data_IF_746766859587
#
_entry.id   IF_746766859587
#
_cell.length_a   1.000
_cell.length_b   1.000
_cell.length_c   1.000
_cell.angle_alpha   90.00
_cell.angle_beta   90.00
_cell.angle_gamma   90.00
#
_symmetry.space_group_name_H-M   'P 1'
#
loop_
_entity.id
_entity.type
_entity.pdbx_description
1 polymer ?
#
# COMPACT_ATOMS: atom_id res chain seq x y z
N UNK A 1 -66.97 33.63 -55.58
CA UNK A 1 -65.87 34.83 -55.65
C UNK A 1 -65.42 34.50 -54.65
N UNK A 2 -63.68 34.91 -55.39
CA UNK A 2 -62.55 35.17 -54.97
C UNK A 2 -62.13 35.06 -53.68
N UNK A 3 -60.68 34.06 -53.60
CA UNK A 3 -59.46 34.72 -53.47
C UNK A 3 -58.74 35.00 -52.24
N UNK A 4 -58.09 34.06 -51.14
CA UNK A 4 -56.73 33.79 -51.67
C UNK A 4 -55.74 34.68 -50.87
N UNK A 5 -54.50 33.98 -50.49
CA UNK A 5 -53.46 34.43 -49.96
C UNK A 5 -53.61 35.10 -48.77
N UNK A 6 -52.72 34.56 -47.36
CA UNK A 6 -51.50 34.33 -46.87
C UNK A 6 -50.59 35.36 -46.62
N UNK A 7 -49.37 34.92 -46.03
CA UNK A 7 -48.21 35.93 -45.43
C UNK A 7 -48.20 37.13 -45.21
N UNK A 8 -48.08 37.43 -43.54
CA UNK A 8 -46.43 37.28 -42.27
C UNK A 8 -45.28 38.15 -43.06
N UNK A 9 -45.00 38.36 -42.11
CA UNK A 9 -42.88 38.85 -41.96
C UNK A 9 -43.17 40.57 -41.79
N UNK A 10 -42.61 40.92 -40.85
CA UNK A 10 -40.91 41.54 -40.36
C UNK A 10 -40.91 42.26 -39.04
N UNK A 11 -39.94 41.71 -38.55
CA UNK A 11 -38.93 41.84 -38.01
C UNK A 11 -38.27 41.68 -36.60
N UNK A 12 -36.85 41.91 -36.74
CA UNK A 12 -35.95 41.87 -35.36
C UNK A 12 -35.54 40.04 -34.88
N UNK A 13 -34.67 39.38 -35.26
CA UNK A 13 -33.42 39.90 -35.25
C UNK A 13 -32.75 39.81 -33.60
N UNK A 14 -32.06 38.85 -33.17
CA UNK A 14 -30.53 38.45 -33.01
C UNK A 14 -30.25 37.14 -33.15
N UNK A 15 -29.20 36.57 -33.98
CA UNK A 15 -28.47 35.24 -33.54
C UNK A 15 -27.52 35.37 -33.09
N UNK A 16 -27.43 33.95 -32.30
CA UNK A 16 -25.82 33.49 -31.67
C UNK A 16 -26.02 32.28 -32.15
N UNK A 17 -25.37 32.02 -32.74
CA UNK A 17 -25.05 30.58 -32.56
C UNK A 17 -23.50 30.53 -32.59
N UNK A 18 -22.86 29.79 -31.42
CA UNK A 18 -21.42 29.54 -31.23
C UNK A 18 -21.73 28.04 -30.51
N UNK A 19 -21.46 27.12 -31.68
CA UNK A 19 -20.59 25.69 -31.93
C UNK A 19 -19.58 25.08 -30.54
N UNK A 20 -19.66 24.08 -30.12
CA UNK A 20 -19.30 23.21 -29.84
C UNK A 20 -18.27 23.10 -28.63
N UNK A 21 -19.19 22.07 -27.83
CA UNK A 21 -17.85 21.81 -26.30
C UNK A 21 -18.51 20.38 -25.40
N UNK A 22 -18.18 19.34 -26.22
CA UNK A 22 -18.39 17.98 -25.18
C UNK A 22 -17.45 18.11 -23.60
N UNK A 23 -18.25 18.63 -22.54
CA UNK A 23 -18.22 18.50 -21.84
C UNK A 23 -17.19 17.30 -21.08
N UNK A 24 -16.02 16.94 -22.04
CA UNK A 24 -15.37 16.06 -20.85
C UNK A 24 -14.59 16.80 -20.04
N UNK A 25 -15.15 16.44 -18.89
CA UNK A 25 -14.05 16.78 -17.48
C UNK A 25 -12.58 16.18 -17.38
N UNK A 26 -11.92 16.86 -18.30
CA UNK A 26 -10.08 16.56 -17.76
C UNK A 26 -10.28 16.89 -16.62
N UNK A 27 -10.38 16.40 -15.48
CA UNK A 27 -9.91 16.34 -13.89
C UNK A 27 -8.45 16.94 -14.30
N UNK A 28 -8.21 18.18 -14.16
CA UNK A 28 -7.22 18.80 -14.12
C UNK A 28 -6.26 18.11 -12.55
N UNK A 29 -5.30 17.32 -12.90
CA UNK A 29 -4.83 17.28 -11.77
C UNK A 29 -3.47 18.09 -12.07
N UNK A 30 -3.76 19.22 -10.77
CA UNK A 30 -2.96 20.03 -10.25
C UNK A 30 -1.91 19.65 -9.11
N UNK A 31 -1.16 18.87 -9.29
CA UNK A 31 0.80 19.01 -8.62
C UNK A 31 0.26 19.75 -7.03
N UNK A 32 0.69 18.66 -6.75
CA UNK A 32 1.54 19.19 -5.24
C UNK A 32 3.14 18.48 -5.84
N UNK A 33 4.29 19.41 -6.12
CA UNK A 33 5.08 18.60 -6.56
C UNK A 33 6.15 17.55 -5.65
N UNK A 34 5.78 16.01 -6.11
CA UNK A 34 6.37 15.08 -5.68
C UNK A 34 7.45 14.69 -6.52
N UNK A 35 8.86 15.72 -6.36
CA UNK A 35 9.93 15.59 -7.19
C UNK A 35 10.58 14.35 -6.51
N UNK A 36 10.11 12.68 -7.05
CA UNK A 36 10.72 11.74 -6.37
C UNK A 36 9.74 10.76 -7.84
N UNK A 37 10.73 9.90 -8.25
CA UNK A 37 10.01 8.89 -9.35
C UNK A 37 9.45 8.04 -8.51
N UNK A 38 7.84 7.91 -8.51
CA UNK A 38 7.13 7.97 -7.38
C UNK A 38 6.68 6.07 -7.89
N UNK A 39 7.54 5.45 -6.73
CA UNK A 39 7.40 3.60 -6.78
C UNK A 39 6.02 3.49 -6.60
N UNK A 40 5.66 2.50 -7.17
CA UNK A 40 4.45 1.68 -7.14
C UNK A 40 4.28 0.48 -5.77
N UNK A 41 3.75 0.59 -4.92
CA UNK A 41 3.50 -0.54 -4.05
C UNK A 41 2.47 -1.15 -4.20
N UNK A 42 2.39 -2.27 -4.40
CA UNK A 42 1.18 -3.37 -4.29
C UNK A 42 1.48 -4.47 -2.65
N UNK A 43 0.08 -4.83 -3.40
CA UNK A 43 0.01 -6.67 -2.59
C UNK A 43 -0.50 -7.51 -3.26
N UNK A 44 0.08 -8.65 -3.56
CA UNK A 44 -0.22 -9.71 -4.34
C UNK A 44 -0.96 -10.91 -3.34
N UNK A 45 -1.82 -10.99 -3.53
CA UNK A 45 -2.09 -12.40 -2.36
C UNK A 45 -2.05 -13.64 -3.15
N UNK A 46 -1.51 -15.01 -2.11
CA UNK A 46 -0.97 -15.76 -2.71
C UNK A 46 -1.94 -17.09 -1.65
N UNK A 47 -2.27 -17.93 -2.57
CA UNK A 47 -2.98 -18.78 -2.11
C UNK A 47 -1.97 -20.44 -1.84
N UNK A 48 -1.59 -20.56 -0.42
CA UNK A 48 -1.18 -21.58 -0.08
C UNK A 48 -1.95 -22.74 0.28
N UNK A 49 -1.74 -24.38 -0.58
CA UNK A 49 -2.49 -25.60 0.11
C UNK A 49 -2.04 -25.79 1.53
N UNK A 50 -3.21 -26.14 2.54
CA UNK A 50 -4.46 -26.15 2.57
C UNK A 50 -5.64 -25.22 2.82
N UNK A 51 -5.54 -24.22 3.35
CA UNK A 51 -5.83 -22.83 3.28
C UNK A 51 -5.40 -21.61 3.83
N UNK A 52 -4.20 -21.45 3.76
CA UNK A 52 -3.49 -20.10 4.29
C UNK A 52 -3.33 -19.35 3.01
N UNK A 53 -4.09 -18.24 2.75
CA UNK A 53 -3.64 -16.77 2.00
C UNK A 53 -2.26 -16.04 3.02
N UNK A 54 -1.43 -16.06 1.78
CA UNK A 54 0.09 -15.19 2.28
C UNK A 54 -0.46 -14.22 1.43
N UNK A 55 0.29 -12.85 1.85
CA UNK A 55 0.07 -11.34 1.20
C UNK A 55 1.60 -11.16 1.36
N UNK A 56 1.85 -10.74 0.18
CA UNK A 56 3.25 -10.16 -0.39
C UNK A 56 3.26 -9.14 -0.84
N UNK A 57 4.02 -7.60 -0.12
CA UNK A 57 4.11 -6.18 -0.76
C UNK A 57 5.12 -6.58 -1.30
N UNK A 58 4.77 -5.47 -2.83
CA UNK A 58 6.28 -5.68 -3.75
C UNK A 58 5.85 -4.00 -4.06
N UNK A 59 7.26 -3.84 -4.36
CA UNK A 59 7.73 -2.14 -5.14
C UNK A 59 7.92 -2.39 -6.49
N UNK A 60 7.08 -2.15 -7.24
CA UNK A 60 7.51 -1.65 -8.59
C UNK A 60 7.91 -0.93 -9.14
N UNK A 61 9.83 -0.50 -9.33
CA UNK A 61 10.33 0.46 -10.05
C UNK A 61 10.35 1.04 -11.23
N UNK A 62 10.38 2.00 -11.16
CA UNK A 62 10.32 2.60 -12.61
C UNK A 62 11.36 2.20 -13.95
N UNK A 63 12.30 1.52 -13.65
CA UNK A 63 13.04 0.76 -14.59
C UNK A 63 12.88 -0.51 -14.66
N UNK A 64 11.32 -1.03 -14.31
CA UNK A 64 11.17 -2.37 -14.68
C UNK A 64 11.47 -3.49 -13.79
N UNK A 65 12.07 -2.97 -12.34
CA UNK A 65 12.34 -4.15 -11.63
C UNK A 65 11.41 -3.90 -10.46
N UNK A 66 11.22 -5.34 -9.99
CA UNK A 66 10.23 -5.14 -9.03
C UNK A 66 11.05 -5.93 -7.72
N UNK A 67 11.11 -5.45 -6.53
CA UNK A 67 11.27 -6.36 -5.27
C UNK A 67 9.70 -6.47 -4.54
N UNK A 68 10.10 -7.98 -4.03
CA UNK A 68 8.81 -8.32 -3.00
C UNK A 68 9.77 -8.03 -1.44
N UNK A 69 9.01 -7.17 -0.69
CA UNK A 69 9.39 -6.20 0.29
C UNK A 69 9.73 -6.73 1.87
N UNK A 70 10.74 -6.29 2.24
CA UNK A 70 11.25 -7.60 3.48
C UNK A 70 11.39 -6.60 4.57
N UNK A 71 12.26 -7.07 5.66
CA UNK A 71 12.46 -5.84 6.64
C UNK A 71 12.57 -4.56 6.51
N UNK A 72 14.06 -4.32 5.64
CA UNK A 72 14.37 -3.07 5.50
C UNK A 72 13.15 -2.21 4.61
N UNK A 73 13.33 -0.93 4.81
CA UNK A 73 12.57 0.37 3.98
C UNK A 73 13.38 0.33 2.89
N UNK A 74 12.17 0.85 1.87
CA UNK A 74 13.21 0.90 0.60
C UNK A 74 13.49 1.67 0.04
N UNK A 75 13.47 3.43 1.01
CA UNK A 75 14.46 4.07 0.91
C UNK A 75 15.76 4.39 0.84
N UNK A 76 16.07 2.74 2.08
CA UNK A 76 17.42 2.62 2.39
C UNK A 76 18.08 1.62 1.73
N UNK A 77 17.07 0.65 0.85
CA UNK A 77 17.45 -0.15 0.66
C UNK A 77 18.59 -0.32 -0.56
N UNK A 78 19.64 -0.46 -0.50
CA UNK A 78 20.95 -0.57 -1.90
C UNK A 78 20.72 -1.77 -2.62
N UNK A 79 19.85 -1.47 -3.99
CA UNK A 79 19.15 -2.36 -4.77
C UNK A 79 20.08 -3.69 -5.52
N UNK A 80 21.45 -3.28 -5.38
CA UNK A 80 22.01 -3.84 -5.92
C UNK A 80 22.62 -4.80 -4.99
N UNK A 81 23.11 -4.47 -3.63
CA UNK A 81 23.04 -5.68 -2.76
C UNK A 81 22.52 -6.22 -2.47
N UNK A 82 20.86 -6.18 -2.32
CA UNK A 82 20.10 -6.59 -1.89
C UNK A 82 19.17 -7.91 -3.07
N UNK A 83 19.89 -7.56 -4.55
CA UNK A 83 19.90 -8.55 -5.59
C UNK A 83 20.31 -9.52 -5.61
N UNK A 84 21.68 -9.00 -5.24
CA UNK A 84 23.19 -9.95 -4.91
C UNK A 84 22.52 -11.28 -3.93
N UNK A 85 21.87 -10.48 -2.86
CA UNK A 85 21.64 -11.16 -1.35
C UNK A 85 20.56 -12.08 -1.11
N UNK A 86 19.39 -11.50 -1.99
CA UNK A 86 18.25 -11.98 -2.32
C UNK A 86 17.77 -12.51 -3.50
N UNK A 87 18.37 -12.72 -4.73
CA UNK A 87 17.72 -12.88 -5.80
C UNK A 87 16.31 -13.38 -6.52
N UNK A 88 15.66 -14.08 -5.15
CA UNK A 88 14.51 -14.80 -5.03
C UNK A 88 13.61 -13.55 -5.15
N UNK A 89 13.71 -12.42 -4.60
CA UNK A 89 12.98 -11.44 -4.19
C UNK A 89 12.31 -10.50 -5.29
N UNK A 90 13.59 -10.46 -6.41
CA UNK A 90 13.75 -9.53 -7.39
C UNK A 90 12.71 -10.59 -8.77
N UNK A 91 12.23 -9.73 -9.29
CA UNK A 91 11.98 -9.71 -10.74
C UNK A 91 11.82 -8.26 -11.83
N UNK A 92 11.47 -8.77 -12.89
CA UNK A 92 10.94 -7.65 -14.06
C UNK A 92 9.69 -7.20 -13.58
N UNK A 93 9.20 -5.89 -13.97
CA UNK A 93 7.43 -5.92 -14.32
C UNK A 93 7.54 -5.14 -15.71
N UNK A 94 6.43 -5.15 -16.28
CA UNK A 94 5.84 -4.40 -17.25
C UNK A 94 4.57 -4.19 -17.11
N UNK A 95 3.90 -2.52 -17.77
CA UNK A 95 2.09 -2.49 -17.47
C UNK A 95 2.04 -2.54 -19.49
N UNK A 96 0.85 -3.33 -19.59
CA UNK A 96 0.76 -3.47 -21.22
C UNK A 96 -0.89 -3.04 -20.64
N UNK A 97 -1.95 -2.16 -21.20
CA UNK A 97 -3.00 -1.92 -20.88
C UNK A 97 -3.29 -1.83 -19.62
N UNK A 98 -4.14 -2.62 -19.02
CA UNK A 98 -4.37 -2.64 -17.57
C UNK A 98 -4.05 -3.59 -16.95
N UNK A 99 -3.21 -4.52 -17.56
CA UNK A 99 -2.50 -5.90 -16.37
C UNK A 99 -1.25 -5.25 -16.18
N UNK A 100 -0.54 -5.54 -14.99
CA UNK A 100 1.10 -5.80 -14.74
C UNK A 100 1.25 -7.10 -15.43
N UNK A 101 2.61 -7.13 -15.66
CA UNK A 101 2.90 -9.11 -15.80
C UNK A 101 4.27 -8.65 -15.06
N UNK A 102 4.29 -9.57 -14.03
CA UNK A 102 5.14 -9.77 -13.21
C UNK A 102 6.30 -10.87 -13.64
N UNK A 103 7.33 -10.66 -14.04
CA UNK A 103 8.73 -12.17 -14.42
C UNK A 103 9.56 -12.11 -13.53
N UNK A 104 9.48 -13.56 -12.49
CA UNK A 104 10.20 -13.53 -11.41
C UNK A 104 11.96 -14.00 -11.53
N UNK A 105 12.57 -14.18 -10.83
CA UNK A 105 13.78 -14.80 -11.37
C UNK A 105 14.11 -15.87 -11.72
N UNK A 106 13.31 -16.87 -12.15
CA UNK A 106 12.95 -18.13 -12.59
C UNK A 106 12.43 -17.87 -14.21
N UNK A 107 12.48 -16.57 -14.48
CA UNK A 107 11.72 -15.99 -15.87
C UNK A 107 10.03 -16.68 -16.13
N UNK A 108 9.63 -17.17 -14.86
CA UNK A 108 8.55 -17.19 -14.84
C UNK A 108 7.72 -15.78 -15.12
N UNK A 109 6.51 -15.37 -16.06
CA UNK A 109 5.87 -14.58 -15.95
C UNK A 109 4.19 -14.75 -15.11
N UNK A 110 3.70 -14.01 -14.51
CA UNK A 110 2.35 -13.78 -13.81
C UNK A 110 1.93 -12.71 -14.67
N UNK A 111 0.44 -12.50 -14.67
CA UNK A 111 -0.07 -11.17 -15.02
C UNK A 111 -1.13 -10.56 -14.03
N UNK A 112 -1.37 -9.51 -13.55
CA UNK A 112 -2.25 -9.46 -12.73
C UNK A 112 -2.90 -8.22 -12.91
N UNK A 113 -4.21 -7.99 -12.68
CA UNK A 113 -4.86 -6.57 -13.00
C UNK A 113 -5.36 -6.36 -11.47
N UNK A 114 -5.77 -4.92 -11.83
CA UNK A 114 -6.19 -4.41 -10.80
C UNK A 114 -7.51 -4.64 -10.72
N UNK A 115 -8.20 -4.69 -8.94
CA UNK A 115 -9.15 -5.24 -8.63
C UNK A 115 -10.02 -6.81 -9.02
N UNK A 116 -8.79 -7.94 -9.10
CA UNK A 116 -8.67 -9.06 -9.70
C UNK A 116 -8.85 -9.62 -8.47
N UNK A 117 -8.96 -9.21 -7.03
CA UNK A 117 -8.53 -10.03 -5.46
C UNK A 117 -7.34 -10.49 -5.43
N UNK A 118 -6.36 -10.78 -5.85
CA UNK A 118 -5.05 -11.16 -5.86
C UNK A 118 -4.08 -10.02 -5.92
N UNK A 119 -4.40 -8.91 -6.37
CA UNK A 119 -3.68 -7.74 -6.64
C UNK A 119 -3.96 -6.67 -6.40
N UNK A 120 -3.57 -6.16 -5.16
CA UNK A 120 -4.24 -4.51 -5.04
C UNK A 120 -3.36 -3.06 -4.90
N UNK A 121 -3.08 -2.32 -4.83
CA UNK A 121 -2.11 -1.10 -4.46
C UNK A 121 -2.11 -1.51 -2.81
N UNK A 122 -1.10 -0.76 -2.53
CA UNK A 122 -0.73 -1.12 -0.91
C UNK A 122 -0.20 0.60 -0.98
N UNK A 123 -1.10 1.16 0.48
CA UNK A 123 -0.72 2.79 0.87
C UNK A 123 0.17 2.94 1.63
N UNK A 124 0.98 4.02 2.08
CA UNK A 124 1.53 4.58 3.41
C UNK A 124 0.81 4.81 4.10
N UNK A 125 1.21 4.96 5.29
CA UNK A 125 0.60 4.96 6.25
C UNK A 125 0.41 7.03 6.26
N UNK A 126 -1.22 7.63 6.86
CA UNK A 126 -1.96 8.90 6.73
C UNK A 126 -1.63 9.01 7.81
N UNK A 127 -1.72 9.98 8.37
CA UNK A 127 -1.57 10.89 10.01
C UNK A 127 -3.48 10.62 10.08
N UNK A 128 -4.30 10.95 9.30
CA UNK A 128 -5.82 10.68 9.59
C UNK A 128 -6.07 9.60 9.48
N UNK A 129 -5.54 8.38 9.35
CA UNK A 129 -5.70 7.06 9.23
C UNK A 129 -5.67 6.55 10.92
N UNK A 130 -6.63 5.90 11.25
CA UNK A 130 -6.67 5.41 13.20
C UNK A 130 -6.23 3.86 12.27
N UNK A 131 -5.03 3.16 13.20
CA UNK A 131 -4.51 2.43 12.92
C UNK A 131 -6.24 1.24 14.26
N UNK A 132 -5.86 0.20 13.99
CA UNK A 132 -6.34 -0.67 14.94
C UNK A 132 -5.42 -1.08 16.16
N UNK A 133 -5.96 -1.54 17.20
CA UNK A 133 -5.00 -1.26 18.18
C UNK A 133 -4.37 -2.40 18.54
N UNK A 134 -4.54 -3.59 17.97
CA UNK A 134 -3.96 -5.03 17.85
C UNK A 134 -3.93 -5.15 16.62
N UNK A 135 -3.20 -6.29 16.05
CA UNK A 135 -2.42 -6.52 14.81
C UNK A 135 -1.73 -8.44 15.13
N UNK A 136 -2.60 -9.24 14.55
CA UNK A 136 -1.50 -10.69 14.40
C UNK A 136 -1.07 -11.24 12.99
N UNK A 137 -0.03 -11.29 13.28
CA UNK A 137 1.03 -12.11 12.03
C UNK A 137 -0.20 -12.88 11.58
N UNK A 138 -0.26 -12.96 10.00
CA UNK A 138 -1.10 -13.76 9.69
C UNK A 138 -0.29 -14.62 8.19
N UNK A 139 0.82 -14.17 7.97
CA UNK A 139 2.10 -15.05 7.29
C UNK A 139 3.60 -14.07 7.76
N UNK A 140 4.12 -15.11 7.79
CA UNK A 140 6.27 -14.65 7.15
C UNK A 140 6.00 -14.77 5.54
N UNK A 141 6.71 -13.80 5.51
CA UNK A 141 7.47 -13.59 3.73
C UNK A 141 9.04 -14.48 3.65
N UNK A 142 8.94 -15.46 3.00
CA UNK A 142 10.32 -16.44 3.27
C UNK A 142 11.30 -15.40 2.71
N UNK A 143 11.31 -14.52 2.41
CA UNK A 143 12.26 -13.56 1.76
C UNK A 143 13.63 -12.93 2.70
N UNK A 144 12.92 -13.03 3.82
CA UNK A 144 13.53 -12.18 4.49
C UNK A 144 15.18 -13.44 5.32
N UNK A 145 16.22 -12.94 5.59
CA UNK A 145 17.21 -13.19 5.91
C UNK A 145 17.36 -13.43 6.93
N UNK A 146 17.45 -14.35 8.05
CA UNK A 146 17.90 -14.64 9.04
C UNK A 146 16.83 -14.37 10.20
N UNK A 147 16.42 -15.77 10.80
CA UNK A 147 15.93 -15.89 11.85
C UNK A 147 14.58 -15.61 12.75
N UNK A 148 13.86 -14.87 11.95
CA UNK A 148 12.52 -14.31 12.52
C UNK A 148 11.55 -14.78 13.23
N UNK A 149 12.24 -14.51 14.76
CA UNK A 149 11.21 -14.61 16.21
C UNK A 149 10.26 -14.04 15.14
N UNK A 150 9.08 -15.13 14.46
CA UNK A 150 7.94 -14.11 13.94
C UNK A 150 7.60 -13.73 15.10
N UNK A 151 7.37 -12.03 14.72
CA UNK A 151 6.60 -11.34 15.78
C UNK A 151 5.35 -11.23 15.68
N UNK A 152 4.17 -12.43 16.26
CA UNK A 152 3.23 -13.14 16.06
C UNK A 152 1.97 -12.12 16.32
N UNK A 153 2.34 -11.14 17.10
CA UNK A 153 1.40 -9.73 17.06
C UNK A 153 2.02 -8.81 17.73
N UNK A 154 1.47 -7.77 17.18
CA UNK A 154 1.97 -6.46 17.51
C UNK A 154 0.65 -5.43 17.69
N UNK A 155 1.12 -4.74 18.90
CA UNK A 155 -0.17 -4.05 20.01
C UNK A 155 0.68 -2.07 19.64
N UNK A 156 -0.16 -1.53 19.15
CA UNK A 156 -0.38 -0.31 19.43
C UNK A 156 -1.34 0.26 20.87
N UNK A 157 -0.27 0.39 21.62
CA UNK A 157 -0.99 1.12 23.08
C UNK A 157 -1.75 2.68 22.84
N UNK A 158 -1.11 3.27 21.92
CA UNK A 158 -1.88 4.41 21.43
C UNK A 158 -0.87 5.16 20.37
N UNK A 159 -0.54 6.60 20.19
CA UNK A 159 -0.42 6.97 19.28
C UNK A 159 0.79 7.34 19.09
N UNK A 160 1.70 6.73 20.16
CA UNK A 160 3.36 6.71 20.42
C UNK A 160 4.42 5.37 21.04
N UNK A 161 3.20 4.80 21.35
CA UNK A 161 3.81 2.98 22.35
C UNK A 161 3.66 1.68 21.28
N UNK A 162 4.49 1.22 21.76
CA UNK A 162 3.86 -0.03 20.42
C UNK A 162 4.52 -1.76 21.72
N UNK A 163 4.36 -2.53 21.60
CA UNK A 163 4.06 -3.91 22.07
C UNK A 163 4.16 -5.19 20.77
N UNK A 164 5.40 -5.83 21.23
CA UNK A 164 5.50 -7.18 20.18
C UNK A 164 5.53 -8.37 21.13
N UNK A 165 5.06 -9.23 20.88
CA UNK A 165 4.93 -10.71 21.25
C UNK A 165 3.75 -11.75 22.03
N UNK A 166 3.24 -13.12 21.29
CA UNK A 166 2.62 -13.84 21.64
C UNK A 166 1.36 -13.52 22.42
N UNK A 167 1.64 -12.82 23.51
CA UNK A 167 0.31 -13.30 24.74
C UNK A 167 0.86 -12.38 25.86
N UNK A 168 1.53 -11.17 25.82
CA UNK A 168 1.60 -10.63 26.71
C UNK A 168 -0.11 -9.88 27.16
N UNK A 169 -0.50 -10.30 27.56
CA UNK A 169 -1.79 -9.47 28.72
C UNK A 169 -2.03 -8.11 28.76
N UNK A 170 -3.07 -7.63 28.75
CA UNK A 170 -3.57 -6.46 28.66
C UNK A 170 -2.62 -5.56 29.56
N UNK A 171 -1.77 -4.85 28.90
CA UNK A 171 -0.58 -3.84 29.67
C UNK A 171 -1.64 -2.38 29.35
N UNK A 172 -1.62 -1.81 30.71
CA UNK A 172 -2.16 -0.17 30.60
C UNK A 172 -0.84 0.33 30.28
N UNK A 173 -1.13 1.65 30.20
CA UNK A 173 -0.09 3.05 29.37
C UNK A 173 0.92 2.99 30.55
N UNK A 174 -0.05 2.54 31.59
CA UNK A 174 0.77 3.39 33.44
C UNK A 174 1.49 2.08 33.99
N UNK A 175 1.47 0.90 33.28
CA UNK A 175 1.68 -0.24 33.61
C UNK A 175 3.27 -0.16 33.75
N UNK A 176 4.62 -0.13 35.27
CA UNK A 176 5.81 0.09 34.89
C UNK A 176 6.54 -1.39 34.66
N UNK A 177 5.57 -2.54 34.21
CA UNK A 177 5.99 -3.70 33.54
C UNK A 177 6.37 -3.92 31.95
N UNK A 178 5.92 -2.86 31.52
CA UNK A 178 6.09 -2.60 29.43
C UNK A 178 7.54 -1.68 29.32
N UNK A 179 7.88 -1.00 30.54
CA UNK A 179 8.99 0.12 30.31
C UNK A 179 10.45 -1.10 30.76
N UNK A 180 10.35 -2.61 30.78
CA UNK A 180 11.21 -3.68 31.04
C UNK A 180 11.54 -4.66 29.92
N UNK A 181 11.08 -4.78 28.93
CA UNK A 181 10.73 -5.72 28.23
C UNK A 181 11.44 -4.87 26.45
N UNK A 182 12.42 -5.93 26.69
CA UNK A 182 13.00 -5.43 24.94
C UNK A 182 11.78 -5.66 23.54
N UNK A 183 10.79 -6.09 23.93
CA UNK A 183 9.52 -6.03 23.32
C UNK A 183 8.52 -4.84 23.03
N UNK A 184 9.01 -3.96 23.92
CA UNK A 184 8.51 -2.28 23.66
C UNK A 184 8.86 -1.18 23.53
N UNK A 185 8.27 -0.16 23.23
CA UNK A 185 8.81 0.77 22.80
C UNK A 185 8.06 1.94 22.52
N UNK A 186 8.50 3.12 22.06
CA UNK A 186 7.87 3.79 20.75
C UNK A 186 7.68 4.04 19.07
N UNK A 187 7.00 4.48 18.55
CA UNK A 187 6.95 4.14 17.09
C UNK A 187 6.59 5.56 16.36
N UNK A 188 7.18 5.38 15.28
CA UNK A 188 6.84 6.52 14.53
C UNK A 188 6.60 6.14 13.18
N UNK A 189 5.66 6.53 12.48
CA UNK A 189 5.30 5.95 11.04
C UNK A 189 5.04 7.03 10.12
N UNK A 190 6.06 7.33 9.12
CA UNK A 190 5.99 8.24 8.19
C UNK A 190 6.60 7.52 6.72
N UNK A 191 4.80 7.66 5.74
CA UNK A 191 5.46 7.44 4.80
C UNK A 191 5.13 5.48 4.68
N UNK A 192 6.03 5.05 4.30
CA UNK A 192 6.13 3.35 3.80
C UNK A 192 7.37 2.71 5.05
N UNK A 193 7.57 3.64 6.04
CA UNK A 193 8.46 3.19 7.19
C UNK A 193 8.25 3.46 8.36
N UNK A 194 8.30 2.23 9.35
CA UNK A 194 7.88 2.49 10.47
C UNK A 194 9.13 2.68 11.33
N UNK A 195 9.42 3.55 12.44
CA UNK A 195 10.98 3.44 13.12
C UNK A 195 10.36 2.90 14.83
N UNK A 196 10.89 2.30 15.06
CA UNK A 196 10.41 1.40 16.38
C UNK A 196 11.56 1.98 17.31
N UNK A 197 11.37 2.50 17.98
CA UNK A 197 12.97 2.93 19.55
C UNK A 197 12.44 1.89 20.92
N UNK A 198 12.96 0.95 21.18
CA UNK A 198 12.96 0.00 21.70
C UNK A 198 13.22 0.76 22.83
N UNK A 199 13.00 0.06 23.93
CA UNK A 199 13.05 0.08 25.94
C UNK A 199 14.33 -0.12 26.25
N UNK A 200 15.00 -0.95 25.32
CA UNK A 200 16.08 -1.30 25.57
C UNK A 200 17.28 -0.67 25.15
N UNK A 201 17.21 0.71 24.48
CA UNK A 201 17.77 1.89 23.73
C UNK A 201 18.31 0.98 22.04
N UNK A 202 17.70 -0.06 21.75
CA UNK A 202 17.79 -0.19 19.98
C UNK A 202 16.73 0.36 19.08
N UNK A 203 17.07 0.89 17.94
CA UNK A 203 16.32 1.26 16.78
C UNK A 203 16.73 0.83 15.51
N UNK A 204 14.80 0.22 15.31
CA UNK A 204 14.79 -0.48 14.19
C UNK A 204 13.94 0.16 13.11
N UNK A 205 14.61 0.60 11.88
CA UNK A 205 13.73 0.69 10.67
C UNK A 205 13.20 -0.14 9.96
N UNK A 206 11.79 -0.31 9.96
CA UNK A 206 11.26 -1.26 9.11
C UNK A 206 10.61 -0.62 8.00
N UNK A 207 9.93 -1.48 6.56
CA UNK A 207 9.43 -1.20 5.71
C UNK A 207 7.58 -1.73 6.29
N UNK A 208 7.22 -0.24 5.80
CA UNK A 208 5.51 -0.45 6.03
C UNK A 208 4.47 -0.21 5.46
N UNK A 209 3.37 -0.60 5.04
CA UNK A 209 2.41 -0.58 4.41
C UNK A 209 1.33 -0.92 4.67
N UNK A 210 0.07 -0.29 3.96
CA UNK A 210 -1.67 -0.39 4.65
C UNK A 210 -2.07 -0.90 3.08
N UNK A 211 -3.03 -1.85 3.52
CA UNK A 211 -4.10 -2.47 2.49
C UNK A 211 -5.18 -1.85 1.57
N UNK A 212 -5.43 -1.97 0.65
CA UNK A 212 -6.91 -1.52 0.22
C UNK A 212 -8.18 -2.14 0.30
N UNK A 213 -8.89 -1.07 0.44
CA UNK A 213 -10.56 -2.05 0.07
C UNK A 213 -11.43 -1.03 -0.82
N UNK A 214 -12.29 -1.88 -1.63
CA UNK A 214 -13.45 -0.62 -2.49
C UNK A 214 -12.61 -0.76 -3.61
N UNK A 215 -13.66 -0.37 -4.53
CA UNK A 215 -13.19 0.14 -6.27
C UNK A 215 -14.22 1.67 -6.09
N UNK A 216 -13.33 3.24 -6.22
CA UNK A 216 -11.99 2.98 -6.33
C UNK A 216 -10.95 2.56 -4.88
N UNK A 217 -9.72 2.07 -5.05
CA UNK A 217 -8.99 1.41 -3.99
C UNK A 217 -8.91 2.74 -3.11
N UNK A 218 -9.10 2.64 -1.79
CA UNK A 218 -8.78 2.99 -0.51
C UNK A 218 -7.83 2.44 0.34
N UNK A 219 -7.16 3.10 1.58
CA UNK A 219 -6.65 2.85 2.32
C UNK A 219 -7.91 2.00 3.48
N UNK A 220 -7.20 0.82 3.95
CA UNK A 220 -7.85 0.07 4.67
C UNK A 220 -6.97 -0.68 5.76
N UNK A 221 -7.04 0.10 6.86
CA UNK A 221 -6.02 -0.82 8.36
C UNK A 221 -6.32 -2.07 8.45
N UNK A 222 -7.34 -2.67 8.08
CA UNK A 222 -7.58 -3.98 8.52
C UNK A 222 -6.36 -5.08 8.62
N UNK A 223 -5.76 -4.46 7.30
CA UNK A 223 -4.44 -5.49 7.21
C UNK A 223 -3.26 -4.07 6.67
N UNK A 224 -2.50 -4.76 8.19
CA UNK A 224 -0.86 -3.78 7.31
C UNK A 224 0.31 -4.53 7.06
N UNK A 225 1.26 -4.14 6.71
CA UNK A 225 2.59 -5.06 6.87
C UNK A 225 3.50 -4.41 7.58
N UNK A 226 4.32 -4.89 8.08
CA UNK A 226 5.66 -4.55 9.23
C UNK A 226 6.23 -5.05 8.70
N UNK A 227 7.50 -4.63 7.53
CA UNK A 227 9.37 -5.40 7.47
C UNK A 227 9.03 -6.97 7.23
N UNK A 228 7.70 -7.24 5.91
CA UNK A 228 8.52 -8.60 5.63
C UNK A 228 7.01 -8.85 5.77
N UNK A 229 6.38 -9.09 6.93
CA UNK A 229 5.33 -9.69 7.44
C UNK A 229 3.95 -9.40 7.65
N UNK A 230 2.44 -9.78 7.16
CA UNK A 230 1.04 -9.35 7.42
C UNK A 230 0.48 -9.73 7.91
N UNK A 231 -0.06 -8.60 8.68
CA UNK A 231 -1.10 -8.44 9.97
C UNK A 231 -2.58 -8.28 9.92
N UNK A 232 -2.88 -8.95 10.48
CA UNK A 232 -4.75 -8.48 10.50
C UNK A 232 -5.16 -8.04 11.77
N UNK A 233 -5.67 -7.11 11.26
CA UNK A 233 -6.65 -6.34 12.89
C UNK A 233 -7.01 -6.98 13.60
N UNK A 234 -7.26 -7.24 14.66
CA UNK A 234 -8.43 -8.16 15.77
C UNK A 234 -9.40 -7.26 16.14
N UNK A 235 -10.08 -7.56 16.18
CA UNK A 235 -11.70 -7.29 16.30
C UNK A 235 -11.88 -6.81 18.19
#
# INVERSE_FOLDING_TARGET
MANTHKVSLFSYLIIIVVICGAYTVKYSANTLEYQQSKEKWFFKAISGYPMSITFEPLVLFENGDYVEVGMEPIESLNRTVSKSNRPKAWGKWELKGDRYYLTNHKGKTNDYGLGSGNWFPAFPYQTNLKLARSYKNTCSTDVGYGNTLTISKITFIDGEHFLEGENMGALSPNAAAWKKSGHTGTYHIEDHTITLNFSDGKQEKRSFAISAKGNPAVPNPKMIFIGGDAYLAEE
#
